data_IF_372247688436
#
_entry.id   IF_372247688436
#
_cell.length_a   1.000
_cell.length_b   1.000
_cell.length_c   1.000
_cell.angle_alpha   90.00
_cell.angle_beta   90.00
_cell.angle_gamma   90.00
#
_symmetry.space_group_name_H-M   'P 1'
#
loop_
_entity.id
_entity.type
_entity.pdbx_description
1 polymer ?
#
# COMPACT_ATOMS: atom_id res chain seq x y z
N UNK A 1 33.03 -70.43 30.31
CA UNK A 1 32.13 -69.77 30.24
C UNK A 1 31.63 -68.28 30.15
N UNK A 2 31.13 -67.59 29.53
CA UNK A 2 31.57 -65.74 29.27
C UNK A 2 32.03 -65.28 30.44
N UNK A 3 33.26 -64.69 31.13
CA UNK A 3 32.93 -63.43 31.60
C UNK A 3 32.89 -61.88 30.96
N UNK A 4 32.43 -61.50 31.07
CA UNK A 4 31.73 -59.88 30.58
C UNK A 4 32.83 -59.34 31.39
N UNK A 5 33.69 -58.78 30.08
CA UNK A 5 34.68 -57.35 30.70
C UNK A 5 33.51 -56.26 30.54
N UNK A 6 33.52 -55.47 31.93
CA UNK A 6 33.13 -54.18 31.99
C UNK A 6 34.45 -53.51 31.79
N UNK A 7 34.22 -52.67 30.78
CA UNK A 7 35.20 -51.37 30.62
C UNK A 7 34.42 -50.73 31.52
N UNK A 8 35.16 -50.10 33.01
CA UNK A 8 34.74 -48.87 33.37
C UNK A 8 35.50 -47.77 32.51
N UNK A 9 35.15 -47.12 31.71
CA UNK A 9 35.55 -45.75 31.09
C UNK A 9 35.28 -44.86 32.18
N UNK A 10 36.68 -44.41 32.98
CA UNK A 10 36.73 -43.37 33.39
C UNK A 10 36.95 -42.15 32.59
N UNK A 11 35.56 -41.52 32.49
CA UNK A 11 35.99 -40.07 32.23
C UNK A 11 36.48 -39.39 32.38
N UNK A 12 37.45 -38.69 32.67
CA UNK A 12 37.99 -37.34 33.41
C UNK A 12 37.40 -35.99 32.94
N UNK A 13 36.92 -35.64 33.76
CA UNK A 13 36.02 -34.75 33.43
C UNK A 13 37.33 -33.30 32.74
N UNK A 14 37.43 -33.08 31.58
CA UNK A 14 37.69 -31.63 31.24
C UNK A 14 37.11 -30.89 30.84
N UNK A 15 36.63 -29.87 32.06
CA UNK A 15 36.00 -28.50 31.44
C UNK A 15 36.71 -27.66 30.57
N UNK A 16 35.80 -28.10 29.28
CA UNK A 16 36.20 -26.96 28.15
C UNK A 16 34.84 -26.37 28.33
N UNK A 17 35.10 -25.12 28.85
CA UNK A 17 33.90 -24.14 28.40
C UNK A 17 33.89 -23.50 27.26
N UNK A 18 32.70 -24.85 26.58
CA UNK A 18 32.14 -23.79 25.02
C UNK A 18 32.05 -22.55 25.07
N UNK A 19 32.67 -21.53 25.03
CA UNK A 19 32.40 -20.12 24.35
C UNK A 19 31.82 -20.18 23.20
N UNK A 20 30.90 -21.06 22.81
CA UNK A 20 30.10 -20.58 21.17
C UNK A 20 28.97 -21.01 21.01
N UNK A 21 28.21 -20.41 22.34
CA UNK A 21 26.46 -20.75 22.54
C UNK A 21 25.97 -19.29 22.72
N UNK A 22 26.04 -18.79 22.56
CA UNK A 22 25.93 -16.74 22.96
C UNK A 22 25.98 -16.02 21.99
N UNK A 23 26.54 -16.45 20.62
CA UNK A 23 26.76 -15.29 19.16
C UNK A 23 25.93 -15.56 18.14
N UNK A 24 24.44 -16.11 18.34
CA UNK A 24 23.28 -16.78 17.32
C UNK A 24 22.58 -15.25 17.99
N UNK A 25 22.54 -14.94 19.42
CA UNK A 25 20.64 -14.34 19.29
C UNK A 25 21.44 -12.50 19.39
N UNK A 26 22.32 -12.31 18.69
CA UNK A 26 22.39 -10.94 19.03
C UNK A 26 22.65 -10.23 17.22
N UNK A 27 23.03 -10.94 16.22
CA UNK A 27 23.03 -10.16 15.06
C UNK A 27 21.78 -9.75 14.65
N UNK A 28 21.80 -8.18 14.62
CA UNK A 28 21.06 -7.36 14.49
C UNK A 28 19.56 -7.29 13.95
N UNK A 29 19.20 -6.81 14.85
CA UNK A 29 17.28 -6.53 15.15
C UNK A 29 17.81 -5.40 15.33
N UNK A 30 18.44 -4.59 16.13
CA UNK A 30 19.06 -3.24 16.64
C UNK A 30 19.30 -2.29 15.46
N UNK A 31 19.49 -2.85 14.19
CA UNK A 31 20.16 -1.55 13.41
C UNK A 31 19.12 -1.16 12.12
N UNK A 32 18.17 -1.53 12.23
CA UNK A 32 16.91 -0.88 11.11
C UNK A 32 15.60 -0.26 11.09
N UNK A 33 15.58 0.27 12.78
CA UNK A 33 13.99 0.92 13.03
C UNK A 33 14.35 2.39 13.17
N UNK A 34 14.16 3.05 12.44
CA UNK A 34 14.35 4.30 13.26
C UNK A 34 13.17 4.69 14.21
N UNK A 35 13.23 5.48 14.85
CA UNK A 35 12.32 6.14 15.61
C UNK A 35 10.56 6.05 15.31
N UNK A 36 10.74 6.58 14.06
CA UNK A 36 9.26 6.87 13.46
C UNK A 36 9.11 5.56 13.41
N UNK A 37 9.59 4.33 12.97
CA UNK A 37 9.08 3.00 12.42
C UNK A 37 8.60 2.49 13.68
N UNK A 38 9.08 2.89 15.05
CA UNK A 38 8.44 2.32 15.72
C UNK A 38 7.16 2.70 16.77
N UNK A 39 6.84 4.41 16.15
CA UNK A 39 6.05 4.84 16.75
C UNK A 39 4.79 4.33 15.69
N UNK A 40 5.22 4.02 14.42
CA UNK A 40 3.81 4.10 13.48
C UNK A 40 3.56 2.30 13.70
N UNK A 41 4.54 1.22 14.34
CA UNK A 41 4.22 0.03 14.70
C UNK A 41 3.61 -0.22 15.82
N UNK A 42 3.75 1.10 16.69
CA UNK A 42 3.15 0.83 18.31
C UNK A 42 2.08 1.36 18.01
N UNK A 43 1.63 2.59 17.33
CA UNK A 43 0.24 3.07 16.49
C UNK A 43 -0.59 2.16 15.71
N UNK A 44 -0.26 0.81 14.87
CA UNK A 44 -0.54 -0.05 14.34
C UNK A 44 -1.07 -1.06 15.24
N UNK A 45 -0.40 -1.60 16.11
CA UNK A 45 -0.75 -2.19 17.74
C UNK A 45 -1.90 -2.57 17.79
N UNK A 46 -2.03 -0.55 18.88
CA UNK A 46 -2.98 -0.31 19.75
C UNK A 46 -4.31 -0.31 18.64
N UNK A 47 -4.14 -0.15 17.48
CA UNK A 47 -5.53 0.20 16.64
C UNK A 47 -6.19 -0.52 15.74
N UNK A 48 -5.00 -1.64 15.53
CA UNK A 48 -5.29 -3.14 14.59
C UNK A 48 -6.79 -3.90 14.61
N UNK A 49 -7.03 -3.52 15.97
CA UNK A 49 -8.00 -5.06 16.88
C UNK A 49 -9.39 -4.24 16.58
N UNK A 50 -10.37 -4.78 15.51
CA UNK A 50 -11.67 -4.71 15.37
C UNK A 50 -12.15 -5.30 14.25
N UNK A 51 -12.70 -6.43 15.67
CA UNK A 51 -13.03 -7.43 14.88
C UNK A 51 -14.78 -7.38 14.37
N UNK A 52 -15.29 -6.15 14.63
CA UNK A 52 -17.01 -6.09 14.28
C UNK A 52 -17.01 -5.75 12.63
N UNK A 53 -18.12 -6.24 11.92
CA UNK A 53 -18.09 -6.01 10.49
C UNK A 53 -18.13 -4.28 10.42
N UNK A 54 -17.45 -3.69 9.38
CA UNK A 54 -17.71 -1.99 9.15
C UNK A 54 -18.79 -1.82 8.73
N UNK A 55 -19.29 -0.89 9.08
CA UNK A 55 -20.77 -0.41 8.35
C UNK A 55 -20.45 1.21 7.51
N UNK A 56 -20.47 0.80 6.25
CA UNK A 56 -20.31 2.05 5.46
C UNK A 56 -21.98 2.89 5.43
N UNK A 57 -21.92 4.18 5.54
CA UNK A 57 -23.01 4.40 5.74
C UNK A 57 -22.97 5.71 4.86
N UNK A 58 -24.02 5.87 4.07
CA UNK A 58 -24.30 7.28 3.22
C UNK A 58 -22.77 7.00 2.00
N UNK A 59 -22.73 8.17 1.21
CA UNK A 59 -22.21 7.87 -0.23
C UNK A 59 -20.64 8.46 0.51
N UNK A 60 -19.45 8.27 -0.85
CA UNK A 60 -18.12 8.24 -0.71
C UNK A 60 -17.67 9.92 -0.15
N UNK A 61 -18.84 10.68 -0.72
CA UNK A 61 -18.62 12.71 -0.81
C UNK A 61 -19.13 13.01 0.96
N UNK A 62 -20.76 12.26 1.27
CA UNK A 62 -21.27 12.70 2.27
C UNK A 62 -22.01 11.60 3.28
N UNK A 63 -20.93 10.83 4.14
CA UNK A 63 -21.08 9.76 4.56
C UNK A 63 -20.20 9.40 6.16
N UNK A 64 -20.31 7.77 6.71
CA UNK A 64 -19.64 8.02 7.61
C UNK A 64 -19.44 6.70 7.51
N UNK A 65 -18.29 6.22 8.08
CA UNK A 65 -17.56 4.71 8.72
C UNK A 65 -17.86 4.34 9.99
N UNK A 66 -18.78 3.27 10.49
CA UNK A 66 -18.34 2.24 11.85
C UNK A 66 -17.73 1.50 11.88
N UNK A 67 -16.94 0.83 12.86
CA UNK A 67 -15.92 0.04 13.16
C UNK A 67 -14.68 -0.13 11.69
N UNK A 68 -13.90 0.54 12.24
CA UNK A 68 -12.73 1.13 10.46
C UNK A 68 -11.96 0.14 11.17
N UNK A 69 -11.31 -0.46 10.23
CA UNK A 69 -10.21 -1.11 10.13
C UNK A 69 -8.58 -0.18 9.55
N UNK A 70 -8.00 0.01 10.52
CA UNK A 70 -6.20 0.68 10.22
C UNK A 70 -5.67 -0.10 9.21
N UNK A 71 -5.12 0.53 8.33
CA UNK A 71 -4.59 -0.29 7.07
C UNK A 71 -2.86 -0.41 7.79
N UNK A 72 -2.02 -1.06 7.79
CA UNK A 72 -0.60 -1.19 8.45
C UNK A 72 0.56 -0.07 7.30
N UNK A 73 1.16 0.33 8.16
CA UNK A 73 1.84 0.98 7.96
C UNK A 73 3.01 0.82 7.01
N UNK A 74 3.59 -0.35 7.11
CA UNK A 74 4.63 -1.28 6.33
C UNK A 74 3.96 -2.65 5.97
N UNK A 75 4.25 -3.21 4.34
CA UNK A 75 3.90 -4.38 3.82
C UNK A 75 5.28 -5.02 3.18
N UNK A 76 5.36 -6.09 2.42
CA UNK A 76 6.01 -6.85 1.97
C UNK A 76 6.42 -5.88 0.87
N UNK A 77 6.21 -5.40 0.11
CA UNK A 77 6.29 -4.42 -1.08
C UNK A 77 5.35 -3.29 -1.15
N UNK A 78 4.67 -2.71 -0.07
CA UNK A 78 3.93 -0.96 0.15
C UNK A 78 4.66 -0.95 1.28
N UNK A 79 4.08 0.53 1.17
CA UNK A 79 4.54 1.24 2.40
C UNK A 79 3.26 2.79 2.06
N UNK A 80 2.74 2.93 3.57
CA UNK A 80 2.01 4.43 3.59
C UNK A 80 2.96 4.96 3.44
N UNK A 81 2.27 6.43 2.73
CA UNK A 81 3.35 7.42 2.20
C UNK A 81 4.05 8.15 3.49
N UNK A 82 2.95 8.50 4.44
CA UNK A 82 3.39 9.90 5.53
C UNK A 82 2.69 9.67 6.95
N UNK A 83 3.91 9.92 7.33
CA UNK A 83 3.74 9.34 9.25
C UNK A 83 2.64 10.33 9.69
N UNK A 84 2.97 11.41 9.67
CA UNK A 84 1.55 12.51 10.17
C UNK A 84 0.68 12.30 9.52
N UNK A 85 0.20 12.17 8.52
CA UNK A 85 -0.91 11.55 7.98
C UNK A 85 -1.54 10.55 8.48
N UNK A 86 -0.84 9.34 8.60
CA UNK A 86 -1.08 8.26 9.49
C UNK A 86 -1.46 8.06 10.85
N UNK A 87 -0.68 8.73 11.36
CA UNK A 87 -0.69 8.98 13.22
C UNK A 87 -2.32 10.24 13.01
N UNK A 88 -2.25 10.94 12.08
CA UNK A 88 -3.57 12.08 12.34
C UNK A 88 -4.94 11.08 11.73
N UNK A 89 -4.68 9.87 11.72
CA UNK A 89 -5.86 8.66 11.66
C UNK A 89 -6.62 8.56 10.29
N UNK A 90 -5.23 8.89 9.64
CA UNK A 90 -6.39 8.71 7.86
C UNK A 90 -6.27 7.90 6.95
N UNK A 91 -5.47 6.29 7.88
CA UNK A 91 -5.40 5.33 6.94
C UNK A 91 -5.98 4.47 7.56
N UNK A 92 -7.25 4.83 7.83
CA UNK A 92 -8.35 4.02 8.31
C UNK A 92 -9.08 3.86 7.06
N UNK A 93 -9.96 2.28 6.96
CA UNK A 93 -10.86 2.03 5.96
C UNK A 93 -12.31 1.21 6.14
N UNK A 94 -12.76 0.58 5.78
CA UNK A 94 -14.07 -0.50 5.71
C UNK A 94 -12.75 -1.84 5.89
N UNK A 95 -13.60 -3.05 6.95
CA UNK A 95 -12.37 -4.38 6.60
C UNK A 95 -12.05 -4.97 5.43
N UNK A 96 -13.09 -4.69 4.55
CA UNK A 96 -13.57 -5.48 3.20
C UNK A 96 -12.73 -4.57 1.98
N UNK A 97 -12.44 -2.96 2.09
CA UNK A 97 -11.61 -2.42 1.31
C UNK A 97 -9.82 -2.76 1.78
N UNK A 98 -9.73 -2.93 3.09
CA UNK A 98 -8.50 -3.58 3.57
C UNK A 98 -8.25 -4.90 2.92
N UNK A 99 -9.06 -5.41 3.25
CA UNK A 99 -8.98 -6.90 3.12
C UNK A 99 -8.71 -6.73 0.76
N UNK A 100 -9.49 -5.97 0.11
CA UNK A 100 -8.96 -5.90 -0.83
C UNK A 100 -7.71 -5.71 -1.81
N UNK A 101 -7.21 -4.14 -0.49
CA UNK A 101 -5.86 -3.66 -1.19
C UNK A 101 -4.92 -4.74 -0.74
N UNK A 102 -4.76 -5.40 0.81
CA UNK A 102 -4.09 -6.31 1.15
C UNK A 102 -3.88 -7.96 0.00
N UNK A 103 -4.79 -8.02 -0.31
CA UNK A 103 -4.63 -9.25 -1.26
C UNK A 103 -4.10 -9.06 -2.72
N UNK A 104 -4.41 -7.54 -2.92
CA UNK A 104 -3.65 -7.05 -4.11
C UNK A 104 -2.24 -6.69 -4.03
N UNK A 105 -1.61 -6.63 -2.79
CA UNK A 105 -0.27 -6.24 -2.89
C UNK A 105 -0.16 -7.93 -2.87
N UNK A 106 -0.31 -9.11 -1.86
CA UNK A 106 -0.09 -10.07 -2.37
C UNK A 106 0.15 -10.80 -3.85
N UNK A 107 -0.72 -10.41 -4.95
CA UNK A 107 -0.43 -10.92 -6.20
C UNK A 107 0.49 -10.34 -7.02
N UNK A 108 0.60 -8.75 -6.47
CA UNK A 108 1.47 -7.41 -6.89
C UNK A 108 3.05 -8.63 -6.78
N UNK A 109 2.55 -8.58 -5.90
CA UNK A 109 4.44 -8.84 -5.45
C UNK A 109 4.61 -10.95 -5.84
N UNK A 110 3.40 -11.35 -6.59
CA UNK A 110 3.89 -12.77 -7.32
C UNK A 110 4.36 -12.16 -8.69
N UNK A 111 3.79 -11.25 -9.34
CA UNK A 111 3.27 -11.27 -10.64
C UNK A 111 4.39 -10.00 -10.76
N UNK A 112 5.06 -8.92 -9.95
CA UNK A 112 5.89 -7.60 -10.27
C UNK A 112 6.67 -7.64 -8.79
N UNK A 113 7.73 -8.63 -8.72
CA UNK A 113 8.17 -9.15 -7.18
C UNK A 113 8.81 -7.90 -7.21
N UNK A 114 9.96 -6.99 -8.34
CA UNK A 114 10.80 -6.21 -8.08
C UNK A 114 10.29 -5.07 -7.93
N UNK A 115 8.66 -5.02 -7.53
CA UNK A 115 8.12 -3.44 -7.53
C UNK A 115 7.66 -3.25 -5.94
N UNK A 116 7.78 -2.12 -5.88
CA UNK A 116 7.22 -1.54 -4.43
C UNK A 116 5.76 -0.21 -4.56
N UNK A 117 4.72 -0.35 -3.79
CA UNK A 117 3.67 0.42 -3.93
C UNK A 117 3.35 1.32 -3.14
N UNK A 118 3.02 2.85 -3.05
CA UNK A 118 2.95 3.78 -2.03
C UNK A 118 1.44 4.02 -1.71
N UNK A 119 0.83 3.53 -1.02
CA UNK A 119 -0.36 4.12 -0.73
C UNK A 119 -0.65 5.46 0.52
N UNK A 120 -1.71 6.28 -0.45
CA UNK A 120 -1.81 7.20 0.07
C UNK A 120 -2.89 7.30 1.05
N UNK A 121 -4.26 8.63 1.46
CA UNK A 121 -5.24 8.62 1.93
C UNK A 121 -6.61 7.82 2.09
N UNK A 122 -7.00 6.91 2.90
CA UNK A 122 -7.95 6.49 3.09
C UNK A 122 -8.71 7.14 3.56
N UNK A 123 -9.93 6.56 4.35
CA UNK A 123 -10.78 7.53 5.53
C UNK A 123 -10.08 7.38 6.77
N UNK A 124 -11.02 8.46 7.53
CA UNK A 124 -11.13 8.60 9.07
C UNK A 124 -11.22 7.51 9.72
N UNK A 125 -10.79 8.07 10.92
CA UNK A 125 -11.50 6.70 11.47
C UNK A 125 -12.85 6.23 11.78
N UNK A 126 -13.20 7.46 11.77
CA UNK A 126 -15.47 7.61 12.02
C UNK A 126 -15.83 7.66 10.57
N UNK A 127 -15.10 7.75 9.21
CA UNK A 127 -14.95 8.44 8.20
C UNK A 127 -15.62 9.83 8.33
N UNK A 128 -16.70 10.34 7.41
CA UNK A 128 -16.99 11.69 7.64
C UNK A 128 -16.41 12.85 6.57
N UNK A 129 -16.31 14.02 6.81
CA UNK A 129 -15.62 14.83 5.80
C UNK A 129 -13.87 14.97 6.20
N UNK A 130 -13.03 15.08 5.65
CA UNK A 130 -11.63 15.04 5.81
C UNK A 130 -10.98 16.05 4.71
N UNK A 131 -11.36 17.34 5.62
CA UNK A 131 -10.13 18.56 4.53
C UNK A 131 -8.31 18.40 4.16
N UNK A 132 -8.10 18.19 2.67
CA UNK A 132 -8.77 18.64 1.56
C UNK A 132 -9.84 17.96 0.84
N UNK A 133 -9.73 16.76 1.04
CA UNK A 133 -10.73 15.67 0.45
C UNK A 133 -12.52 16.07 0.61
N UNK A 134 -12.95 15.47 -0.63
CA UNK A 134 -14.29 15.74 -0.86
C UNK A 134 -14.52 14.59 -0.44
N UNK A 135 -14.15 13.56 -1.02
CA UNK A 135 -14.34 11.86 -0.93
C UNK A 135 -13.76 11.58 0.46
N UNK A 136 -13.64 9.96 0.65
CA UNK A 136 -12.92 9.62 1.87
C UNK A 136 -14.17 9.21 2.91
N UNK A 137 -15.39 9.44 2.68
CA UNK A 137 -15.94 9.65 4.20
C UNK A 137 -16.77 8.27 4.74
N UNK A 138 -17.29 7.21 4.01
CA UNK A 138 -17.45 5.74 4.00
C UNK A 138 -16.53 4.91 3.97
N UNK A 139 -15.72 5.09 3.90
CA UNK A 139 -14.66 3.48 3.90
C UNK A 139 -14.70 2.75 2.93
N UNK A 140 -14.90 3.24 1.74
CA UNK A 140 -15.04 2.94 0.29
C UNK A 140 -14.31 3.79 -0.79
N UNK A 141 -12.96 4.44 -0.48
CA UNK A 141 -12.10 5.15 -1.08
C UNK A 141 -10.63 4.77 -0.64
N UNK A 142 -9.90 5.18 -1.07
CA UNK A 142 -8.33 4.93 -1.25
C UNK A 142 -7.41 5.56 -2.51
N UNK A 143 -6.46 6.10 -2.03
CA UNK A 143 -5.44 7.04 -3.00
C UNK A 143 -4.48 6.47 -2.86
N UNK A 144 -3.43 6.11 -4.22
CA UNK A 144 -2.54 5.09 -4.38
C UNK A 144 -1.63 6.19 -5.29
N UNK A 145 -0.01 6.46 -4.96
CA UNK A 145 0.73 7.19 -5.54
C UNK A 145 0.80 6.15 -6.80
N UNK A 146 0.94 7.45 -7.95
CA UNK A 146 1.18 6.66 -9.46
C UNK A 146 2.84 5.89 -9.45
N UNK A 147 3.56 4.84 -9.88
CA UNK A 147 4.69 4.43 -10.06
C UNK A 147 5.63 4.93 -10.57
N UNK A 148 6.94 5.22 -10.69
CA UNK A 148 7.46 6.09 -10.87
C UNK A 148 8.42 4.61 -11.64
N UNK A 149 9.17 5.61 -12.57
CA UNK A 149 11.03 4.96 -13.71
C UNK A 149 11.53 6.32 -13.75
N UNK A 150 12.52 5.93 -13.32
CA UNK A 150 13.98 6.58 -14.22
C UNK A 150 14.99 6.26 -15.02
N UNK A 151 14.85 6.87 -16.10
CA UNK A 151 15.61 6.05 -17.53
C UNK A 151 15.17 4.41 -18.36
N UNK A 152 13.76 4.31 -17.39
CA UNK A 152 13.10 2.94 -17.72
C UNK A 152 13.01 2.07 -16.07
N UNK A 153 14.06 2.30 -15.21
CA UNK A 153 14.16 1.37 -14.22
C UNK A 153 13.18 2.43 -13.24
N UNK A 154 12.61 1.12 -12.57
CA UNK A 154 11.74 1.71 -11.18
C UNK A 154 12.39 2.50 -10.09
N UNK A 155 11.69 3.30 -10.12
CA UNK A 155 12.12 4.92 -9.26
C UNK A 155 10.67 4.82 -8.05
N UNK A 156 11.75 5.34 -7.01
CA UNK A 156 11.30 5.52 -5.30
C UNK A 156 11.73 7.21 -4.85
N UNK A 157 12.49 7.24 -5.28
CA UNK A 157 13.72 8.65 -4.77
C UNK A 157 12.13 9.85 -4.53
N UNK A 158 10.98 9.65 -5.00
CA UNK A 158 9.94 10.81 -5.18
C UNK A 158 8.86 10.10 -3.81
N UNK A 159 8.58 9.16 -3.67
CA UNK A 159 7.40 8.12 -2.98
C UNK A 159 7.74 8.38 -1.11
N UNK A 160 8.59 8.88 -0.62
CA UNK A 160 9.17 8.69 0.68
C UNK A 160 8.64 10.44 1.06
N UNK A 161 8.86 11.40 0.09
CA UNK A 161 8.66 12.94 0.47
C UNK A 161 7.55 13.40 1.72
N UNK A 162 6.68 12.32 1.59
CA UNK A 162 5.20 12.78 3.02
C UNK A 162 4.06 13.12 2.28
N UNK A 163 3.99 14.20 3.14
CA UNK A 163 3.04 15.37 2.75
C UNK A 163 3.68 16.32 1.31
N UNK A 164 4.91 16.52 1.23
CA UNK A 164 5.19 17.15 0.03
C UNK A 164 5.54 16.38 -1.57
N UNK A 165 4.65 15.14 -1.20
CA UNK A 165 4.31 14.41 -2.47
C UNK A 165 3.26 15.41 -3.35
N UNK A 166 2.42 16.02 -2.99
CA UNK A 166 1.34 16.70 -3.09
C UNK A 166 1.79 18.30 -4.04
N UNK A 167 2.93 18.22 -3.41
CA UNK A 167 3.85 19.37 -4.51
C UNK A 167 4.42 18.91 -5.74
N UNK A 168 4.50 17.85 -6.07
CA UNK A 168 5.56 17.10 -7.39
C UNK A 168 4.39 18.00 -8.23
N UNK A 169 5.34 17.58 -9.59
CA UNK A 169 4.38 17.86 -10.93
C UNK A 169 4.97 17.53 -11.74
N UNK A 170 3.97 17.31 -12.84
CA UNK A 170 4.41 16.15 -14.11
C UNK A 170 3.01 16.77 -15.12
N UNK A 171 3.99 16.81 -15.78
CA UNK A 171 2.96 17.36 -17.19
C UNK A 171 2.39 16.05 -17.98
N UNK A 172 1.98 16.54 -18.81
CA UNK A 172 0.60 15.94 -19.43
C UNK A 172 0.78 14.61 -20.62
N UNK A 173 1.65 13.67 -20.40
CA UNK A 173 2.77 13.31 -21.02
C UNK A 173 3.59 12.21 -19.60
N UNK A 174 2.87 12.91 -18.60
CA UNK A 174 3.52 11.67 -17.31
C UNK A 174 5.12 11.85 -17.02
N UNK A 175 5.98 12.78 -17.20
CA UNK A 175 7.32 13.38 -17.01
C UNK A 175 7.51 14.55 -16.01
N UNK A 176 8.24 14.20 -15.13
CA UNK A 176 8.45 15.22 -13.81
C UNK A 176 9.08 16.15 -14.45
N UNK A 177 8.45 17.67 -13.91
CA UNK A 177 8.93 18.66 -14.04
C UNK A 177 10.52 19.13 -13.75
N UNK A 178 10.91 18.42 -12.76
CA UNK A 178 12.68 18.85 -12.50
C UNK A 178 13.25 17.83 -12.58
N UNK A 179 12.80 16.61 -12.65
CA UNK A 179 13.89 15.78 -13.35
C UNK A 179 12.96 15.29 -14.63
N UNK A 180 13.54 15.18 -16.29
CA UNK A 180 12.67 14.82 -16.72
C UNK A 180 12.97 13.26 -17.60
N UNK A 181 13.99 13.14 -16.52
CA UNK A 181 14.26 11.17 -16.86
C UNK A 181 13.20 10.39 -15.84
N UNK A 182 12.51 11.45 -15.18
CA UNK A 182 11.89 10.24 -14.22
C UNK A 182 10.40 10.60 -14.99
N UNK A 183 9.53 9.47 -14.97
CA UNK A 183 8.49 9.12 -15.80
C UNK A 183 7.10 8.20 -14.84
N UNK A 184 6.03 8.44 -15.08
CA UNK A 184 5.08 7.72 -14.69
C UNK A 184 4.67 6.36 -15.35
N UNK A 185 5.25 5.68 -14.76
CA UNK A 185 4.74 4.35 -15.37
C UNK A 185 3.04 3.35 -15.71
N UNK A 186 2.79 4.18 -16.47
CA UNK A 186 1.01 4.07 -16.51
C UNK A 186 1.20 2.87 -17.02
N UNK A 187 2.00 1.36 -17.18
CA UNK A 187 1.31 0.24 -17.80
C UNK A 187 1.14 -0.39 -16.01
N UNK A 188 2.57 -0.13 -15.33
CA UNK A 188 1.93 -0.74 -13.71
C UNK A 188 0.20 -0.14 -13.03
N UNK A 189 0.72 1.39 -13.70
CA UNK A 189 -0.86 1.79 -12.78
C UNK A 189 -2.03 0.95 -13.43
N UNK A 190 -2.18 0.41 -14.35
CA UNK A 190 -3.65 -0.20 -15.30
C UNK A 190 -3.34 -1.76 -14.85
N UNK A 191 -2.28 -1.68 -14.29
CA UNK A 191 -1.99 -3.93 -13.85
C UNK A 191 -2.25 -3.82 -12.06
N UNK A 192 -2.06 -2.35 -11.54
CA UNK A 192 -2.59 -2.46 -10.52
C UNK A 192 -4.51 -2.35 -9.79
N UNK A 193 -4.65 -1.37 -10.97
CA UNK A 193 -6.27 -1.28 -11.23
C UNK A 193 -6.92 -2.61 -11.36
N UNK A 194 -6.43 -3.50 -12.40
CA UNK A 194 -7.12 -4.42 -12.54
C UNK A 194 -7.31 -5.63 -11.62
N UNK A 195 -5.48 -5.78 -10.87
CA UNK A 195 -5.68 -6.21 -9.56
C UNK A 195 -6.25 -5.95 -8.43
N UNK A 196 -6.59 -4.53 -8.53
CA UNK A 196 -7.61 -4.51 -7.20
C UNK A 196 -9.21 -4.93 -7.51
N UNK A 197 -9.57 -4.84 -8.86
CA UNK A 197 -10.49 -5.08 -9.31
C UNK A 197 -10.99 -6.91 -9.40
N UNK A 198 -10.24 -7.20 -9.85
CA UNK A 198 -10.32 -8.78 -10.03
C UNK A 198 -10.01 -9.41 -7.97
N UNK A 199 -9.21 -8.78 -6.64
CA UNK A 199 -9.78 -8.80 -6.16
C UNK A 199 -11.29 -8.30 -4.99
N UNK A 200 -11.75 -7.31 -5.71
CA UNK A 200 -12.67 -6.65 -5.06
C UNK A 200 -13.89 -7.52 -5.77
N UNK A 201 -13.94 -8.04 -6.77
CA UNK A 201 -14.71 -9.12 -7.23
C UNK A 201 -14.85 -10.23 -6.59
N UNK A 202 -13.91 -11.04 -5.88
CA UNK A 202 -13.70 -12.45 -4.88
C UNK A 202 -14.49 -11.66 -3.80
N UNK A 203 -14.79 -10.48 -3.31
CA UNK A 203 -15.43 -10.15 -1.93
C UNK A 203 -16.75 -9.87 -2.49
N UNK A 204 -17.44 -10.00 -3.49
CA UNK A 204 -18.39 -9.49 -3.96
C UNK A 204 -18.97 -7.91 -4.17
N UNK A 205 -17.26 -6.99 -4.38
CA UNK A 205 -17.08 -5.79 -4.76
C UNK A 205 -16.68 -5.56 -5.90
N UNK A 206 -17.06 -4.32 -6.34
CA UNK A 206 -16.19 -4.14 -7.78
C UNK A 206 -15.65 -2.51 -7.68
N UNK A 207 -14.89 -1.75 -8.22
CA UNK A 207 -14.55 -0.63 -8.42
C UNK A 207 -15.75 0.02 -9.22
N UNK A 208 -16.02 1.26 -9.10
CA UNK A 208 -17.39 1.77 -9.46
C UNK A 208 -16.25 3.17 -10.08
N UNK A 209 -15.42 3.37 -9.38
CA UNK A 209 -14.78 4.94 -10.25
C UNK A 209 -13.62 4.81 -10.13
N UNK A 210 -12.48 4.87 -11.28
CA UNK A 210 -11.12 5.66 -10.88
C UNK A 210 -10.80 7.16 -11.73
N UNK A 211 -10.46 7.86 -10.56
CA UNK A 211 -9.67 9.18 -10.74
C UNK A 211 -8.29 9.07 -11.34
N UNK A 212 -8.39 9.69 -12.35
CA UNK A 212 -6.80 9.81 -12.85
C UNK A 212 -6.49 11.29 -13.39
N UNK A 213 -5.91 11.64 -13.72
CA UNK A 213 -5.43 13.08 -14.89
C UNK A 213 -5.83 12.89 -16.59
N UNK A 214 -7.04 13.57 -16.79
CA UNK A 214 -7.87 12.78 -17.65
C UNK A 214 -6.75 13.07 -18.86
N UNK A 215 -6.07 13.73 -19.23
CA UNK A 215 -4.73 13.95 -20.20
C UNK A 215 -3.71 12.11 -19.98
N UNK A 216 -3.59 11.78 -18.79
CA UNK A 216 -2.76 10.10 -18.77
C UNK A 216 -3.92 9.19 -19.49
N UNK A 217 -5.08 9.70 -19.76
CA UNK A 217 -6.01 8.24 -20.34
C UNK A 217 -5.57 7.61 -21.52
N UNK A 218 -4.66 8.50 -22.37
CA UNK A 218 -4.67 7.75 -23.62
C UNK A 218 -2.88 7.58 -23.46
N UNK A 219 -2.22 7.57 -22.78
CA UNK A 219 -0.82 7.10 -22.23
C UNK A 219 -1.51 5.63 -21.08
N UNK A 220 -2.06 5.74 -20.28
CA UNK A 220 -2.72 4.75 -19.44
C UNK A 220 -3.02 3.66 -20.75
N UNK A 221 -4.16 3.80 -21.39
CA UNK A 221 -4.55 2.98 -22.52
C UNK A 221 -3.83 2.39 -23.70
N UNK A 222 -2.68 3.20 -23.55
CA UNK A 222 -2.11 2.33 -25.13
C UNK A 222 -0.97 1.54 -24.40
N UNK A 223 -0.76 1.42 -23.07
CA UNK A 223 -0.04 0.05 -22.46
C UNK A 223 -0.46 -1.49 -22.59
N UNK A 224 0.04 -2.16 -22.24
CA UNK A 224 -0.44 -3.63 -22.91
C UNK A 224 -1.17 -4.00 -21.65
N UNK A 225 -1.65 -3.60 -20.37
CA UNK A 225 -2.33 -3.70 -19.44
C UNK A 225 -3.53 -2.91 -19.01
N UNK A 226 -2.85 -1.49 -20.29
CA UNK A 226 -4.03 -0.31 -20.08
C UNK A 226 -4.71 -0.68 -21.34
N UNK A 227 -4.49 -1.49 -22.39
CA UNK A 227 -5.79 -2.42 -23.33
C UNK A 227 -6.50 -3.23 -22.50
N UNK A 228 -6.10 -3.90 -21.54
CA UNK A 228 -6.94 -5.10 -20.92
C UNK A 228 -7.87 -3.99 -20.08
N UNK A 229 -7.26 -3.29 -19.30
CA UNK A 229 -8.23 -2.03 -18.51
C UNK A 229 -9.28 -1.46 -19.09
N UNK A 230 -9.37 -1.34 -20.51
CA UNK A 230 -9.91 -0.41 -21.22
C UNK A 230 -11.11 -1.14 -21.65
N UNK A 231 -10.49 -3.06 -21.91
CA UNK A 231 -11.89 -3.49 -22.50
C UNK A 231 -12.48 -4.22 -21.38
N UNK A 232 -12.28 -3.84 -20.29
CA UNK A 232 -12.71 -4.18 -18.32
C UNK A 232 -14.31 -3.46 -18.46
N UNK A 233 -15.25 -3.86 -17.13
CA UNK A 233 -16.28 -2.82 -17.38
C UNK A 233 -15.88 -1.41 -16.02
N UNK A 234 -14.31 -1.50 -16.01
CA UNK A 234 -13.79 -0.45 -14.89
C UNK A 234 -13.78 1.01 -15.17
N UNK A 235 -15.15 2.21 -14.64
CA UNK A 235 -15.09 3.19 -14.82
C UNK A 235 -13.84 3.71 -14.49
N UNK A 236 -12.85 4.70 -15.74
CA UNK A 236 -11.60 5.48 -15.84
C UNK A 236 -12.69 6.81 -16.43
N UNK A 237 -12.43 8.24 -15.12
CA UNK A 237 -13.26 9.38 -15.12
C UNK A 237 -12.86 9.72 -16.14
N UNK A 238 -13.84 10.33 -17.57
CA UNK A 238 -14.11 11.18 -18.30
C UNK A 238 -13.35 12.41 -18.78
N UNK A 239 -13.67 13.35 -17.02
CA UNK A 239 -13.90 14.62 -17.54
C UNK A 239 -13.46 14.78 -15.90
N UNK A 240 -13.16 16.30 -15.56
CA UNK A 240 -12.70 16.51 -14.09
C UNK A 240 -12.90 17.96 -14.14
N UNK A 241 -13.70 18.66 -12.46
CA UNK A 241 -12.89 19.93 -12.75
C UNK A 241 -11.52 20.51 -12.66
N UNK A 242 -11.13 21.55 -13.10
CA UNK A 242 -9.83 21.94 -13.41
C UNK A 242 -8.76 21.55 -12.59
N UNK A 243 -9.55 22.16 -11.01
CA UNK A 243 -8.70 22.06 -9.94
C UNK A 243 -8.40 20.40 -9.47
N UNK A 244 -9.05 19.72 -9.53
CA UNK A 244 -9.10 18.37 -9.12
C UNK A 244 -8.32 17.42 -10.07
N UNK A 245 -8.55 18.09 -11.20
CA UNK A 245 -7.44 17.53 -12.37
C UNK A 245 -6.07 17.50 -12.31
N UNK A 246 -6.08 19.28 -11.97
CA UNK A 246 -4.04 19.57 -11.96
C UNK A 246 -3.68 18.69 -10.73
N UNK A 247 -4.13 18.34 -9.84
CA UNK A 247 -3.66 17.76 -8.17
C UNK A 247 -3.63 15.95 -8.58
N UNK A 248 -4.21 15.68 -9.50
CA UNK A 248 -4.10 13.94 -9.81
C UNK A 248 -3.31 13.72 -10.84
N UNK A 249 -1.99 14.59 -10.70
CA UNK A 249 -1.18 14.24 -11.49
C UNK A 249 0.42 13.24 -10.84
N UNK A 250 -0.03 13.00 -9.90
CA UNK A 250 1.00 11.64 -9.42
C UNK A 250 0.66 10.71 -8.59
N UNK A 251 -0.88 11.20 -8.45
CA UNK A 251 -1.96 9.88 -7.74
C UNK A 251 -3.14 9.43 -8.42
N UNK A 252 -3.67 8.47 -8.14
CA UNK A 252 -5.07 8.13 -8.32
C UNK A 252 -5.64 7.53 -7.60
N UNK A 253 -6.85 7.76 -7.51
CA UNK A 253 -8.12 7.64 -6.71
C UNK A 253 -8.85 6.42 -7.11
N UNK A 254 -8.89 5.44 -6.37
CA UNK A 254 -10.51 4.69 -6.71
C UNK A 254 -11.44 4.65 -5.50
N UNK A 255 -12.75 4.59 -6.08
CA UNK A 255 -13.89 4.37 -5.29
C UNK A 255 -14.36 2.91 -5.80
N UNK A 256 -14.64 2.44 -4.26
CA UNK A 256 -15.29 0.59 -4.50
C UNK A 256 -16.83 0.62 -4.68
N UNK A 257 -17.54 -0.28 -4.62
CA UNK A 257 -19.02 -0.35 -4.23
C UNK A 257 -19.42 -1.67 -4.25
N UNK A 258 -20.63 -1.99 -3.72
CA UNK A 258 -21.19 -3.18 -3.61
C UNK A 258 -21.40 -3.74 -4.83
N UNK A 259 -20.98 -5.00 -5.20
CA UNK A 259 -22.18 -5.59 -6.36
C UNK A 259 -23.38 -5.39 -6.75
#
# INVERSE_FOLDING_TARGET
MKKITFYFLCFSCIACTDKSLNNITNLSLNTFLNEDSLAMLAFYAENKSNELPSRNIGTVGNGKLENASLMPFYGSNFNYFDQDSYLAKRAFTSKIVKTIILNTYDDLKLTVPNRKFFLMELSNIHGGEMSPHRTHQNGLSVDFMMPKTKNGIANYELDTLGKDHYFLTFNDDGTYHDDKSIKIDFDLIAKHILCLHENAKKVGYKIAKVIIKTEYKNALFNTPNGKLLKQSDIYVVKNLSPIVNAIHDDHFHVDFEKK
#
